data_IF_924512824469
#
_entry.id   IF_924512824469
#
_cell.length_a   1.000
_cell.length_b   1.000
_cell.length_c   1.000
_cell.angle_alpha   90.00
_cell.angle_beta   90.00
_cell.angle_gamma   90.00
#
_symmetry.space_group_name_H-M   'P 1'
#
loop_
_entity.id
_entity.type
_entity.pdbx_description
1 polymer ?
#
# COMPACT_ATOMS: atom_id res chain seq x y z
N UNK A 1 40.46 -12.71 7.36
CA UNK A 1 39.20 -12.90 6.88
C UNK A 1 38.95 -11.70 6.01
N UNK A 2 39.37 -11.55 4.88
CA UNK A 2 39.65 -10.20 4.41
C UNK A 2 38.11 -9.87 3.88
N UNK A 3 36.93 -8.97 4.06
CA UNK A 3 35.59 -8.60 3.34
C UNK A 3 36.03 -8.26 2.16
N UNK A 4 36.28 -8.72 0.84
CA UNK A 4 37.14 -8.22 -0.38
C UNK A 4 35.72 -7.11 -1.06
N UNK A 5 36.37 -6.12 -2.09
CA UNK A 5 35.87 -5.12 -2.81
C UNK A 5 34.52 -5.68 -3.32
N UNK A 6 34.07 -7.18 -3.35
CA UNK A 6 33.26 -7.44 -4.19
C UNK A 6 31.53 -7.30 -3.14
N UNK A 7 31.48 -7.05 -1.88
CA UNK A 7 30.19 -6.41 -1.23
C UNK A 7 29.91 -5.50 -1.66
N UNK A 8 30.90 -4.25 -2.40
CA UNK A 8 30.31 -3.35 -2.81
C UNK A 8 29.61 -2.99 -4.52
N UNK A 9 30.14 -4.73 -5.03
CA UNK A 9 29.60 -4.39 -6.69
C UNK A 9 28.53 -5.44 -6.65
N UNK A 10 28.05 -6.21 -5.02
CA UNK A 10 26.65 -7.04 -4.82
C UNK A 10 25.65 -6.18 -4.96
N UNK A 11 25.64 -4.96 -4.41
CA UNK A 11 24.55 -3.75 -3.89
C UNK A 11 24.08 -3.31 -5.61
N UNK A 12 24.69 -3.68 -6.34
CA UNK A 12 24.52 -2.93 -8.11
C UNK A 12 23.73 -4.03 -8.93
N UNK A 13 23.91 -4.82 -8.84
CA UNK A 13 22.76 -6.25 -8.91
C UNK A 13 21.51 -6.83 -8.76
N UNK A 14 21.70 -6.17 -7.50
CA UNK A 14 20.86 -6.58 -6.56
C UNK A 14 18.84 -6.00 -6.58
N UNK A 15 18.38 -5.65 -8.10
CA UNK A 15 17.20 -5.51 -8.41
C UNK A 15 17.02 -7.23 -8.35
N UNK A 16 15.88 -7.45 -7.17
CA UNK A 16 15.55 -8.90 -7.06
C UNK A 16 14.21 -8.47 -7.75
N UNK A 17 13.63 -9.88 -8.46
CA UNK A 17 12.28 -9.31 -9.28
C UNK A 17 11.01 -9.08 -8.66
N UNK A 18 11.14 -9.31 -7.46
CA UNK A 18 10.72 -8.80 -6.11
C UNK A 18 10.38 -7.37 -6.16
N UNK A 19 11.40 -6.85 -6.06
CA UNK A 19 11.15 -5.37 -5.87
C UNK A 19 11.30 -4.60 -7.30
N UNK A 20 11.56 -4.92 -8.58
CA UNK A 20 11.27 -4.88 -9.56
C UNK A 20 9.64 -4.80 -9.37
N UNK A 21 8.74 -5.79 -9.42
CA UNK A 21 7.14 -6.21 -9.69
C UNK A 21 6.97 -5.12 -8.36
N UNK A 22 7.33 -4.88 -6.89
CA UNK A 22 6.24 -3.82 -6.04
C UNK A 22 6.52 -2.52 -6.53
N UNK A 23 8.15 -1.95 -7.34
CA UNK A 23 8.08 -0.59 -8.24
C UNK A 23 7.32 -0.69 -9.08
N UNK A 24 6.83 -1.23 -9.82
CA UNK A 24 5.92 -1.63 -11.11
C UNK A 24 4.41 -1.54 -10.08
N UNK A 25 4.23 -1.94 -9.46
CA UNK A 25 2.72 -1.71 -8.65
C UNK A 25 2.65 -0.55 -8.26
N UNK A 26 3.53 0.38 -7.55
CA UNK A 26 3.67 1.50 -7.03
C UNK A 26 3.75 2.33 -8.13
N UNK A 27 4.39 2.44 -9.25
CA UNK A 27 4.02 3.68 -10.22
C UNK A 27 2.87 3.05 -10.90
N UNK A 28 2.23 2.27 -11.06
CA UNK A 28 1.08 2.33 -12.21
C UNK A 28 -0.10 2.42 -10.95
N UNK A 29 0.02 2.86 -9.77
CA UNK A 29 -1.04 3.11 -8.55
C UNK A 29 -0.95 5.08 -8.47
N UNK A 30 0.08 5.57 -8.30
CA UNK A 30 0.79 6.71 -8.38
C UNK A 30 0.17 7.18 -9.95
N UNK A 31 0.51 6.78 -10.77
CA UNK A 31 -0.39 6.96 -12.43
C UNK A 31 -1.35 6.80 -12.21
N UNK A 32 -2.23 6.25 -11.81
CA UNK A 32 -3.66 5.86 -11.58
C UNK A 32 -4.62 6.90 -10.74
N UNK A 33 -3.30 7.29 -9.44
CA UNK A 33 -4.07 8.23 -8.60
C UNK A 33 -3.77 10.09 -9.09
N UNK A 34 -2.63 9.91 -9.69
CA UNK A 34 -2.68 11.68 -10.10
C UNK A 34 -3.08 11.40 -11.55
N UNK A 35 -3.75 10.53 -12.08
CA UNK A 35 -4.72 10.77 -13.52
C UNK A 35 -6.17 10.80 -13.08
N UNK A 36 -6.34 10.12 -12.04
CA UNK A 36 -7.91 10.37 -11.44
C UNK A 36 -8.82 9.96 -12.56
N UNK A 37 -8.57 8.87 -13.46
CA UNK A 37 -9.88 8.32 -14.18
C UNK A 37 -11.03 7.85 -13.35
N UNK A 38 -10.34 7.11 -12.31
CA UNK A 38 -11.70 6.06 -11.24
C UNK A 38 -11.35 6.73 -9.89
N UNK A 39 -12.54 6.81 -9.16
CA UNK A 39 -12.27 7.28 -8.28
C UNK A 39 -11.27 6.66 -7.22
N UNK A 40 -10.42 7.25 -6.37
CA UNK A 40 -9.59 7.20 -5.59
C UNK A 40 -9.42 5.83 -4.65
N UNK A 41 -10.86 5.89 -4.15
CA UNK A 41 -11.00 5.33 -3.54
C UNK A 41 -11.01 3.49 -3.95
N UNK A 42 -11.58 3.63 -5.54
CA UNK A 42 -11.96 2.35 -6.21
C UNK A 42 -10.76 2.12 -6.32
N UNK A 43 -9.62 2.99 -6.58
CA UNK A 43 -8.23 2.63 -7.09
C UNK A 43 -7.52 1.81 -5.69
N UNK A 44 -7.86 2.47 -4.43
CA UNK A 44 -7.24 1.84 -3.67
C UNK A 44 -7.64 0.45 -3.30
N UNK A 45 -9.06 0.31 -3.29
CA UNK A 45 -9.00 -1.29 -3.39
C UNK A 45 -8.71 -2.10 -4.37
N UNK A 46 -8.64 -1.15 -5.45
CA UNK A 46 -8.20 -2.87 -6.84
C UNK A 46 -6.61 -2.69 -6.41
N UNK A 47 -5.88 -1.81 -5.96
CA UNK A 47 -4.45 -1.92 -5.35
C UNK A 47 -4.41 -3.15 -4.27
N UNK A 48 -5.34 -3.26 -3.09
CA UNK A 48 -5.37 -4.40 -2.18
C UNK A 48 -6.09 -5.82 -3.26
N UNK A 49 -6.66 -5.60 -3.84
CA UNK A 49 -6.78 -7.03 -4.59
C UNK A 49 -5.81 -7.31 -5.45
N UNK A 50 -5.02 -6.70 -6.20
CA UNK A 50 -4.26 -6.68 -7.10
C UNK A 50 -2.87 -7.46 -6.23
N UNK A 51 -2.77 -7.04 -5.02
CA UNK A 51 -1.62 -7.41 -4.45
C UNK A 51 -2.15 -8.64 -3.43
N UNK A 52 -3.41 -8.59 -3.34
CA UNK A 52 -3.60 -10.58 -2.62
C UNK A 52 -3.74 -11.07 -4.03
N UNK A 53 -3.89 -10.74 -5.33
CA UNK A 53 -3.75 -11.42 -6.52
C UNK A 53 -2.44 -12.41 -6.78
N UNK A 54 -1.74 -10.92 -6.54
CA UNK A 54 0.11 -11.09 -6.53
C UNK A 54 1.13 -11.80 -5.25
N UNK A 55 0.29 -12.37 -4.33
CA UNK A 55 1.06 -12.90 -3.67
C UNK A 55 1.98 -13.53 -3.36
N UNK A 56 2.23 -14.52 -4.56
CA UNK A 56 3.15 -15.15 -4.63
C UNK A 56 4.58 -14.61 -4.70
N UNK A 57 4.11 -13.70 -5.07
CA UNK A 57 5.52 -12.35 -4.86
C UNK A 57 5.36 -10.61 -4.44
N UNK A 58 4.38 -10.78 -3.78
CA UNK A 58 4.28 -9.94 -2.66
C UNK A 58 4.26 -10.46 -1.48
N UNK A 59 4.13 -11.41 -1.23
CA UNK A 59 4.00 -12.04 0.35
C UNK A 59 2.97 -11.58 1.22
N UNK A 60 1.97 -10.78 0.66
CA UNK A 60 0.57 -10.01 1.70
C UNK A 60 -0.75 -10.55 1.37
N UNK A 61 -0.64 -11.29 2.68
CA UNK A 61 -1.75 -12.21 2.96
C UNK A 61 -3.36 -10.76 2.26
N UNK A 62 -4.54 -11.74 2.45
CA UNK A 62 -5.99 -10.66 2.07
C UNK A 62 -5.57 -10.20 4.05
N UNK A 63 -5.43 -11.16 4.68
CA UNK A 63 -5.71 -10.40 6.00
C UNK A 63 -4.92 -9.32 6.17
N UNK A 64 -3.85 -9.24 6.06
CA UNK A 64 -2.94 -7.92 6.29
C UNK A 64 -2.83 -7.05 5.02
N UNK A 65 -3.51 -6.97 4.07
CA UNK A 65 -4.22 -5.82 2.98
C UNK A 65 -5.47 -5.14 3.92
N UNK A 66 -6.13 -6.14 4.26
CA UNK A 66 -7.49 -5.46 4.91
C UNK A 66 -7.05 -4.47 6.63
N UNK A 67 -6.03 -5.49 6.58
CA UNK A 67 -5.74 -4.56 8.45
C UNK A 67 -5.81 -3.16 8.51
N UNK A 68 -4.79 -2.89 7.39
CA UNK A 68 -4.70 -1.34 6.88
C UNK A 68 -5.61 -0.62 6.58
N UNK A 69 -6.64 -1.14 6.18
CA UNK A 69 -8.22 -0.13 6.57
C UNK A 69 -8.52 0.10 7.37
N UNK A 70 -8.61 -1.38 8.32
CA UNK A 70 -9.16 -0.94 10.13
C UNK A 70 -7.98 -0.14 10.59
N UNK A 71 -6.93 0.61 10.20
CA UNK A 71 -5.98 1.38 11.08
C UNK A 71 -6.80 2.09 12.20
N UNK A 72 -5.52 2.70 12.88
CA UNK A 72 -5.62 3.39 14.32
C UNK A 72 -6.62 4.87 13.61
N UNK A 73 -5.60 5.55 12.73
CA UNK A 73 -5.78 6.60 11.92
C UNK A 73 -7.41 7.03 11.30
N UNK A 74 -7.75 6.06 10.57
CA UNK A 74 -9.03 5.47 10.01
C UNK A 74 -10.18 5.58 10.90
N UNK A 75 -9.65 4.82 12.61
CA UNK A 75 -10.51 4.66 13.40
C UNK A 75 -10.79 5.83 13.90
N UNK A 76 -9.56 6.78 14.48
CA UNK A 76 -9.82 7.60 14.89
C UNK A 76 -11.13 8.96 14.04
N UNK A 77 -10.45 9.16 12.74
CA UNK A 77 -11.65 9.81 11.52
C UNK A 77 -13.02 9.56 11.38
N UNK A 78 -13.33 8.14 11.88
CA UNK A 78 -14.69 7.61 11.97
C UNK A 78 -15.12 8.10 13.46
N UNK A 79 -14.40 7.91 14.24
CA UNK A 79 -14.91 8.20 15.92
C UNK A 79 -14.89 9.56 15.67
N UNK A 80 -14.11 10.58 14.58
CA UNK A 80 -14.47 12.18 14.91
C UNK A 80 -15.41 12.45 14.33
N UNK A 81 -15.76 11.88 12.82
CA UNK A 81 -17.11 11.80 12.00
C UNK A 81 -18.34 11.64 12.48
N UNK A 82 -18.32 10.09 13.44
CA UNK A 82 -19.86 9.81 14.20
C UNK A 82 -19.63 10.40 15.15
N UNK A 83 -18.63 11.51 16.32
CA UNK A 83 -19.22 12.11 17.74
C UNK A 83 -19.52 13.58 16.94
N UNK A 84 -18.74 14.48 15.45
CA UNK A 84 -19.16 15.48 14.70
C UNK A 84 -20.70 15.24 13.99
N UNK A 85 -21.32 13.88 14.18
CA UNK A 85 -22.68 13.58 13.45
C UNK A 85 -23.46 14.06 14.42
N UNK A 86 -23.10 13.27 15.86
CA UNK A 86 -24.02 12.95 16.83
C UNK A 86 -24.38 14.24 17.42
N UNK A 87 -23.55 15.18 17.60
CA UNK A 87 -23.14 16.75 17.95
C UNK A 87 -23.84 17.83 17.15
N UNK A 88 -23.92 17.54 15.80
CA UNK A 88 -24.55 18.16 14.49
C UNK A 88 -26.31 18.44 15.65
N UNK A 89 -26.84 17.01 15.53
CA UNK A 89 -28.04 17.08 15.77
C UNK A 89 -28.66 17.67 16.91
N UNK A 90 -27.79 18.13 17.79
CA UNK A 90 -28.65 19.14 18.77
C UNK A 90 -28.92 20.70 18.96
N UNK A 91 -28.63 21.12 17.77
CA UNK A 91 -29.13 22.10 17.14
C UNK A 91 -30.24 21.86 16.28
#
# INVERSE_FOLDING_TARGET
>A
MTAGPTVLLQAETALTPEITVVFAIVTVVLALFVLEPVPVDVTALGLLVTLVILEPWTGVTSADGLSEFASSATLTVLAMFTWWSSSADRR
#
